data_IF_989682218141
#
_entry.id   IF_989682218141
#
_cell.length_a   1.000
_cell.length_b   1.000
_cell.length_c   1.000
_cell.angle_alpha   90.00
_cell.angle_beta   90.00
_cell.angle_gamma   90.00
#
_symmetry.space_group_name_H-M   'P 1'
#
loop_
_entity.id
_entity.type
_entity.pdbx_description
1 polymer ?
#
# COMPACT_ATOMS: atom_id res chain seq x y z
N UNK A 1 -12.76 -9.50 -15.49
CA UNK A 1 -12.11 -8.41 -14.71
C UNK A 1 -12.19 -8.47 -13.18
N UNK A 2 -11.32 -8.64 -12.47
CA UNK A 2 -11.20 -8.41 -10.91
C UNK A 2 -11.26 -7.17 -10.98
N UNK A 3 -12.64 -6.32 -10.73
CA UNK A 3 -12.48 -4.87 -10.01
C UNK A 3 -12.02 -5.00 -8.23
N UNK A 4 -10.83 -4.23 -8.46
CA UNK A 4 -9.63 -3.90 -7.63
C UNK A 4 -10.30 -2.59 -6.66
N UNK A 5 -11.27 -3.20 -5.79
CA UNK A 5 -12.00 -2.65 -4.56
C UNK A 5 -10.39 -1.35 -3.95
N UNK A 6 -11.16 -0.43 -3.62
CA UNK A 6 -10.73 1.08 -3.34
C UNK A 6 -9.61 0.44 -2.17
N UNK A 7 -8.36 0.47 -2.19
CA UNK A 7 -7.84 0.40 -0.74
C UNK A 7 -8.30 1.56 0.72
N UNK A 8 -8.58 0.98 1.76
CA UNK A 8 -8.86 1.66 2.36
C UNK A 8 -7.67 1.79 3.48
N UNK A 9 -7.26 2.85 3.98
CA UNK A 9 -5.96 3.52 4.82
C UNK A 9 -6.24 4.14 5.58
N UNK A 10 -6.05 3.26 6.54
CA UNK A 10 -6.42 3.89 8.53
C UNK A 10 -5.16 4.95 8.15
N UNK A 11 -5.31 6.66 9.24
CA UNK A 11 -4.91 7.05 9.18
C UNK A 11 -3.07 7.08 9.13
N UNK A 12 -2.82 6.11 10.46
CA UNK A 12 -1.47 5.49 10.98
C UNK A 12 -0.67 5.27 9.77
N UNK A 13 -1.52 4.63 8.80
CA UNK A 13 -0.63 3.84 8.18
C UNK A 13 -0.43 4.17 6.84
N UNK A 14 -0.66 5.68 6.92
CA UNK A 14 -0.85 6.61 5.50
C UNK A 14 0.71 7.31 5.06
N UNK A 15 1.15 7.20 4.40
CA UNK A 15 2.67 7.56 3.91
C UNK A 15 2.58 8.92 2.71
N UNK A 16 3.42 9.64 3.13
CA UNK A 16 3.76 10.97 1.48
C UNK A 16 4.78 9.97 0.85
N UNK A 17 3.92 10.24 -0.52
CA UNK A 17 5.15 9.86 -1.69
C UNK A 17 6.74 9.87 -1.31
N UNK A 18 7.23 10.85 -0.61
CA UNK A 18 8.98 10.96 -0.20
C UNK A 18 8.68 9.83 0.52
N UNK A 19 8.33 10.23 2.04
CA UNK A 19 8.01 8.87 3.29
C UNK A 19 8.77 7.47 2.58
N UNK A 20 7.50 7.51 1.24
CA UNK A 20 7.17 5.94 0.64
C UNK A 20 8.59 5.73 -0.02
N UNK A 21 9.29 6.73 -0.48
CA UNK A 21 10.71 6.54 -1.36
C UNK A 21 11.75 6.23 -1.06
N UNK A 22 11.65 6.99 0.39
CA UNK A 22 12.84 6.49 1.06
C UNK A 22 12.25 5.69 1.86
N UNK A 23 11.49 4.85 2.71
CA UNK A 23 11.25 3.77 3.00
C UNK A 23 11.58 2.45 2.27
N UNK A 24 11.34 2.15 0.85
CA UNK A 24 11.78 1.22 0.22
C UNK A 24 13.08 1.18 -0.43
N UNK A 25 13.79 2.57 -0.08
CA UNK A 25 14.98 2.63 -1.07
C UNK A 25 15.03 2.95 -2.76
N UNK A 26 13.64 3.58 -3.25
CA UNK A 26 13.38 3.77 -4.53
C UNK A 26 12.90 4.43 -4.66
N UNK A 27 13.30 5.45 -6.37
CA UNK A 27 12.56 6.60 -6.27
C UNK A 27 10.97 7.07 -6.82
N UNK A 28 11.18 7.95 -6.46
CA UNK A 28 9.68 8.58 -6.11
C UNK A 28 9.05 8.12 -7.38
N UNK A 29 9.27 8.39 -8.22
CA UNK A 29 8.77 7.76 -9.67
C UNK A 29 8.21 6.56 -9.94
N UNK A 30 9.29 5.47 -9.04
CA UNK A 30 8.72 4.69 -9.10
C UNK A 30 7.58 3.76 -8.15
N UNK A 31 7.43 4.80 -7.05
CA UNK A 31 6.50 4.49 -5.93
C UNK A 31 5.33 5.31 -6.91
N UNK A 32 5.32 6.29 -7.73
CA UNK A 32 4.24 6.50 -8.44
C UNK A 32 3.73 5.63 -9.54
N UNK A 33 4.66 4.72 -9.78
CA UNK A 33 4.30 3.87 -11.08
C UNK A 33 3.91 2.63 -10.30
N UNK A 34 3.86 2.06 -9.08
CA UNK A 34 3.58 1.30 -8.05
C UNK A 34 2.33 1.69 -7.89
N UNK A 35 2.19 2.73 -7.60
CA UNK A 35 0.40 3.46 -6.63
C UNK A 35 -0.62 3.03 -8.15
N UNK A 36 -0.04 3.64 -9.61
CA UNK A 36 -1.05 3.46 -10.76
C UNK A 36 -0.88 2.11 -11.06
N UNK A 37 -0.20 0.94 -10.76
CA UNK A 37 -0.37 -0.03 -11.72
C UNK A 37 -0.79 -1.18 -10.42
N UNK A 38 -0.67 -0.57 -9.18
CA UNK A 38 -1.00 -1.89 -8.00
C UNK A 38 -1.91 -0.96 -7.35
N UNK A 39 -2.67 0.21 -7.54
CA UNK A 39 -3.58 0.77 -6.69
C UNK A 39 -2.99 0.63 -4.56
N UNK A 40 -1.62 0.94 -4.52
CA UNK A 40 -0.98 0.88 -3.14
C UNK A 40 -1.39 2.08 -2.40
N UNK A 41 -2.19 3.05 -3.10
CA UNK A 41 -2.76 4.37 -2.36
C UNK A 41 -3.77 5.00 -2.50
N UNK A 42 -3.65 6.30 -2.71
CA UNK A 42 -4.98 6.87 -2.64
C UNK A 42 -4.45 8.30 -3.21
N UNK A 43 -5.76 9.29 -4.07
CA UNK A 43 -5.44 10.57 -4.04
C UNK A 43 -6.84 10.83 -4.34
N UNK A 44 -6.96 11.84 -3.44
CA UNK A 44 -8.32 12.79 -3.68
C UNK A 44 -8.78 13.48 -4.60
N UNK A 45 -8.11 13.77 -5.89
CA UNK A 45 -8.42 14.26 -6.71
C UNK A 45 -7.09 14.66 -7.77
N UNK A 46 -7.35 15.40 -8.46
CA UNK A 46 -6.63 15.39 -9.79
C UNK A 46 -5.07 17.10 -9.00
N UNK A 47 -3.75 16.42 -9.13
CA UNK A 47 -2.76 17.10 -8.60
C UNK A 47 -2.78 17.26 -6.77
N UNK A 48 -3.54 16.29 -6.34
CA UNK A 48 -3.97 16.14 -5.11
C UNK A 48 -2.59 15.43 -4.54
N UNK A 49 -2.22 15.33 -3.40
CA UNK A 49 -1.22 14.37 -2.71
C UNK A 49 -1.54 13.16 -2.45
N UNK A 50 -0.89 12.28 -3.52
CA UNK A 50 -1.03 10.97 -3.49
C UNK A 50 -0.37 10.35 -1.73
N UNK A 51 -1.22 9.84 -1.34
CA UNK A 51 -1.11 8.69 0.09
C UNK A 51 -0.82 7.53 -0.83
N UNK A 52 0.07 6.77 0.11
CA UNK A 52 0.72 5.46 -0.09
C UNK A 52 -0.31 4.35 1.52
N UNK A 53 -0.48 3.62 1.31
CA UNK A 53 -0.22 2.74 2.78
C UNK A 53 0.91 1.89 2.72
N UNK A 54 1.18 2.22 3.72
CA UNK A 54 2.65 1.51 4.24
C UNK A 54 2.80 0.20 4.26
N UNK A 55 1.47 -0.99 4.81
CA UNK A 55 1.66 -1.91 4.58
C UNK A 55 1.67 -2.56 2.80
N UNK A 56 0.89 -2.02 1.96
CA UNK A 56 0.66 -2.62 0.90
C UNK A 56 2.06 -2.24 -0.11
N UNK A 57 2.53 -0.62 0.01
CA UNK A 57 4.09 -0.66 -0.97
C UNK A 57 5.16 -1.87 0.05
N UNK A 58 5.09 -1.95 1.40
CA UNK A 58 5.60 -2.84 1.76
C UNK A 58 5.53 -4.49 1.00
N UNK A 59 4.06 -5.33 0.60
CA UNK A 59 4.27 -6.25 0.10
C UNK A 59 4.30 -6.39 -1.56
N UNK A 60 4.56 -5.01 -2.41
CA UNK A 60 4.93 -4.71 -3.48
C UNK A 60 6.41 -4.55 -3.67
N UNK A 61 7.12 -3.92 -2.50
CA UNK A 61 8.24 -3.83 -2.41
C UNK A 61 9.36 -5.59 -2.20
N UNK A 62 7.47 -6.96 -1.49
CA UNK A 62 8.55 -8.13 -1.82
C UNK A 62 8.04 -9.08 -2.94
N UNK A 63 6.99 -8.24 -3.42
CA UNK A 63 6.45 -9.10 -4.75
C UNK A 63 5.36 -9.95 -4.24
N UNK A 64 4.99 -9.65 -3.06
CA UNK A 64 3.73 -10.15 -2.76
C UNK A 64 2.61 -9.48 -3.15
N UNK A 65 1.68 -9.96 -4.20
CA UNK A 65 0.69 -9.56 -4.74
C UNK A 65 -0.40 -10.09 -4.00
N UNK A 66 -0.42 -11.40 -3.83
CA UNK A 66 -1.37 -12.29 -2.87
C UNK A 66 -1.99 -11.70 -1.74
N UNK A 67 -0.93 -11.44 -0.95
CA UNK A 67 -1.34 -10.47 0.54
C UNK A 67 -1.65 -8.86 0.06
N UNK A 68 -1.09 -8.18 -1.55
CA UNK A 68 -1.96 -7.05 -1.62
C UNK A 68 -3.43 -7.27 -1.99
N UNK A 69 -3.80 -7.89 -2.77
CA UNK A 69 -5.26 -8.22 -3.18
C UNK A 69 -5.75 -9.04 -1.74
N UNK A 70 -5.53 -9.76 -0.89
CA UNK A 70 -6.14 -9.72 0.18
C UNK A 70 -6.52 -8.68 1.25
N UNK A 71 -5.70 -7.68 1.21
CA UNK A 71 -5.10 -6.62 2.18
C UNK A 71 -6.75 -5.46 0.94
N UNK A 72 -6.59 -5.56 0.00
CA UNK A 72 -7.63 -4.62 -0.87
C UNK A 72 -8.84 -5.03 -0.48
N UNK A 73 -9.20 -7.00 -0.43
CA UNK A 73 -10.39 -7.40 -0.45
C UNK A 73 -10.97 -6.80 1.11
N UNK A 74 -9.84 -6.43 2.48
CA UNK A 74 -9.86 -5.99 3.40
C UNK A 74 -9.99 -7.27 4.80
N UNK A 75 -9.15 -8.62 3.84
CA UNK A 75 -9.13 -9.75 4.73
C UNK A 75 -7.36 -9.55 5.39
N UNK A 76 -7.95 -8.41 6.62
CA UNK A 76 -6.85 -7.91 6.81
C UNK A 76 -6.23 -9.41 8.37
N UNK A 77 -7.50 -9.72 8.87
CA UNK A 77 -6.86 -11.14 9.79
C UNK A 77 -5.83 -12.19 8.71
N UNK A 78 -6.32 -12.43 7.39
CA UNK A 78 -5.40 -13.10 6.98
C UNK A 78 -3.66 -13.23 7.53
N UNK A 79 -3.47 -14.33 7.28
CA UNK A 79 -1.81 -14.79 7.70
C UNK A 79 -1.07 -14.01 7.43
N UNK A 80 -1.51 -13.76 5.69
CA UNK A 80 -0.28 -13.27 4.73
C UNK A 80 -0.47 -12.23 5.08
N UNK A 81 -1.08 -10.89 5.53
CA UNK A 81 -1.52 -9.53 5.78
C UNK A 81 -1.37 -9.29 6.93
N UNK A 82 -1.29 -10.23 8.05
CA UNK A 82 -0.95 -10.34 9.20
C UNK A 82 0.42 -10.04 9.51
N UNK A 83 1.14 -11.04 8.70
CA UNK A 83 2.60 -10.78 8.60
C UNK A 83 3.16 -9.66 8.26
N UNK A 84 2.21 -8.92 7.46
CA UNK A 84 2.90 -7.33 7.12
C UNK A 84 3.03 -6.25 8.43
N UNK A 85 1.41 -6.52 8.49
CA UNK A 85 1.17 -5.77 9.73
C UNK A 85 2.01 -5.56 11.11
N UNK A 86 2.35 -6.88 11.39
CA UNK A 86 3.13 -6.85 12.82
C UNK A 86 4.78 -6.57 12.05
N UNK A 87 5.12 -7.18 11.05
CA UNK A 87 6.70 -6.73 10.67
C UNK A 87 6.57 -5.07 10.75
N UNK A 88 5.60 -4.70 10.49
CA UNK A 88 5.52 -3.23 10.55
C UNK A 88 5.00 -2.44 11.82
N UNK A 89 4.70 -3.03 12.81
CA UNK A 89 3.94 -2.73 13.66
C UNK A 89 2.90 -2.10 14.34
N UNK A 90 2.04 -2.24 13.24
CA UNK A 90 0.57 -1.94 12.89
C UNK A 90 -0.46 -2.74 13.31
N UNK A 91 -1.60 -1.78 13.84
CA UNK A 91 -2.72 -3.04 14.70
C UNK A 91 -3.19 -3.76 13.22
N UNK A 92 -3.76 -4.96 13.48
CA UNK A 92 -4.97 -5.88 12.99
C UNK A 92 -5.90 -5.43 12.32
#
# INVERSE_FOLDING_TARGET
MMTSSPLLIPPDEVLDIKTASHRVKRSVDQVRRWHKEHGIGRQAGPNAPIEISAPALCMVQHGDFSALDELKAGHRDSDRVVRYLDFLGLPR
#
